data_IF_403713422326
#
_entry.id   IF_403713422326
#
_cell.length_a   1.000
_cell.length_b   1.000
_cell.length_c   1.000
_cell.angle_alpha   90.00
_cell.angle_beta   90.00
_cell.angle_gamma   90.00
#
_symmetry.space_group_name_H-M   'P 1'
#
loop_
_entity.id
_entity.type
_entity.pdbx_description
1 polymer ?
#
# COMPACT_ATOMS: atom_id res chain seq x y z
N UNK A 1 -4.23 -11.00 -2.83
CA UNK A 1 -4.62 -10.95 -4.27
C UNK A 1 -5.91 -11.96 -4.17
N UNK A 2 -7.01 -11.37 -5.21
CA UNK A 2 -7.83 -12.25 -5.35
C UNK A 2 -7.34 -13.57 -6.10
N UNK A 3 -8.18 -14.45 -5.88
CA UNK A 3 -7.88 -16.29 -6.97
C UNK A 3 -7.90 -15.98 -8.26
N UNK A 4 -7.50 -16.38 -9.28
CA UNK A 4 -7.75 -16.75 -10.62
C UNK A 4 -9.32 -16.78 -10.73
N UNK A 5 -10.05 -17.42 -9.57
CA UNK A 5 -11.63 -17.97 -9.87
C UNK A 5 -12.29 -16.51 -9.88
N UNK A 6 -11.79 -15.74 -9.21
CA UNK A 6 -12.55 -14.24 -8.55
C UNK A 6 -12.47 -13.02 -10.03
N UNK A 7 -11.37 -13.36 -10.68
CA UNK A 7 -11.07 -12.81 -12.03
C UNK A 7 -11.06 -13.26 -13.07
N UNK A 8 -11.67 -14.69 -13.19
CA UNK A 8 -12.41 -15.49 -13.99
C UNK A 8 -13.95 -15.08 -14.09
N UNK A 9 -14.42 -15.20 -12.68
CA UNK A 9 -16.01 -14.59 -12.47
C UNK A 9 -16.08 -12.89 -12.55
N UNK A 10 -15.08 -12.37 -12.80
CA UNK A 10 -15.67 -10.80 -12.79
C UNK A 10 -15.32 -10.63 -14.70
N UNK A 11 -14.02 -11.35 -15.07
CA UNK A 11 -14.26 -10.81 -16.69
C UNK A 11 -15.22 -11.76 -17.45
N UNK A 12 -15.84 -12.54 -16.92
CA UNK A 12 -16.97 -13.38 -17.52
C UNK A 12 -18.00 -12.24 -17.57
N UNK A 13 -18.43 -12.51 -15.88
CA UNK A 13 -19.76 -11.90 -15.94
C UNK A 13 -20.18 -10.07 -15.61
N UNK A 14 -18.92 -9.75 -15.78
CA UNK A 14 -18.86 -8.20 -16.21
C UNK A 14 -18.26 -7.75 -17.36
N UNK A 15 -17.61 -8.77 -17.79
CA UNK A 15 -16.82 -8.17 -19.05
C UNK A 15 -17.62 -9.04 -20.46
N UNK A 16 -17.99 -9.86 -19.99
CA UNK A 16 -18.24 -10.95 -21.21
C UNK A 16 -16.85 -11.79 -21.73
N UNK A 17 -15.98 -11.45 -21.16
CA UNK A 17 -14.61 -12.44 -21.65
C UNK A 17 -14.41 -13.89 -21.71
N UNK A 18 -14.30 -14.76 -22.18
CA UNK A 18 -14.37 -16.37 -22.44
C UNK A 18 -13.38 -16.55 -21.08
N UNK A 19 -13.91 -17.87 -20.87
CA UNK A 19 -13.18 -18.14 -19.11
C UNK A 19 -11.48 -18.72 -20.02
N UNK A 20 -11.25 -19.24 -21.72
CA UNK A 20 -10.03 -19.35 -22.10
C UNK A 20 -9.23 -18.49 -21.95
N UNK A 21 -10.15 -16.88 -22.24
CA UNK A 21 -9.10 -15.74 -22.42
C UNK A 21 -8.46 -15.56 -21.29
N UNK A 22 -9.53 -15.32 -20.03
CA UNK A 22 -8.83 -15.00 -18.97
C UNK A 22 -8.14 -15.50 -17.93
N UNK A 23 -8.49 -17.05 -18.40
CA UNK A 23 -7.59 -18.03 -17.74
C UNK A 23 -6.06 -18.17 -18.35
N UNK A 24 -5.96 -17.86 -19.88
CA UNK A 24 -4.33 -17.77 -20.85
C UNK A 24 -3.71 -16.66 -20.23
N UNK A 25 -4.41 -15.60 -19.87
CA UNK A 25 -3.88 -14.29 -19.01
C UNK A 25 -3.62 -14.22 -17.90
N UNK A 26 -4.21 -14.65 -17.04
CA UNK A 26 -3.73 -14.76 -15.54
C UNK A 26 -2.89 -15.78 -15.68
N UNK A 27 -2.54 -16.77 -16.35
CA UNK A 27 -1.24 -17.34 -16.57
C UNK A 27 -0.15 -16.65 -16.69
N UNK A 28 -0.03 -16.04 -17.66
CA UNK A 28 0.71 -15.82 -18.46
C UNK A 28 1.10 -14.46 -17.62
N UNK A 29 0.50 -13.62 -16.74
CA UNK A 29 0.54 -12.27 -15.71
C UNK A 29 1.11 -13.07 -14.29
N UNK A 30 0.89 -14.03 -13.71
CA UNK A 30 1.76 -14.63 -12.71
C UNK A 30 2.80 -15.56 -13.18
N UNK A 31 3.05 -16.35 -13.89
CA UNK A 31 4.06 -16.90 -14.13
C UNK A 31 5.55 -15.77 -14.92
N UNK A 32 5.03 -15.03 -15.89
CA UNK A 32 6.42 -14.92 -16.89
C UNK A 32 6.74 -13.37 -16.43
N UNK A 33 6.82 -13.08 -15.18
CA UNK A 33 7.16 -11.69 -14.94
C UNK A 33 6.63 -10.38 -14.79
N UNK A 34 5.45 -10.95 -15.67
CA UNK A 34 4.42 -9.39 -15.92
C UNK A 34 3.11 -9.38 -14.80
N UNK A 35 3.62 -10.23 -13.80
CA UNK A 35 2.48 -9.88 -13.20
C UNK A 35 3.25 -8.38 -11.75
N UNK A 36 4.24 -7.65 -11.63
CA UNK A 36 4.49 -7.08 -11.58
C UNK A 36 4.58 -5.86 -11.81
N UNK A 37 3.86 -5.51 -13.53
CA UNK A 37 3.97 -4.62 -14.01
C UNK A 37 2.73 -3.68 -13.51
N UNK A 38 2.05 -4.09 -12.60
CA UNK A 38 0.40 -3.60 -11.66
C UNK A 38 1.20 -3.06 -10.40
N UNK A 39 2.23 -3.76 -10.21
CA UNK A 39 2.59 -3.01 -8.98
C UNK A 39 4.05 -2.45 -9.26
N UNK A 40 4.83 -2.70 -9.63
CA UNK A 40 6.80 -2.79 -9.74
C UNK A 40 6.94 -3.04 -10.67
N UNK A 41 6.68 -2.49 -12.48
CA UNK A 41 7.62 -3.07 -13.44
C UNK A 41 9.23 -2.62 -12.80
N UNK A 42 9.92 -4.13 -12.93
CA UNK A 42 10.97 -4.19 -12.86
C UNK A 42 12.25 -3.35 -13.05
N UNK A 43 12.18 -2.45 -11.73
CA UNK A 43 13.17 -1.35 -11.44
C UNK A 43 13.98 -0.83 -12.71
N UNK A 44 13.79 0.70 -13.16
CA UNK A 44 14.57 1.05 -14.03
C UNK A 44 16.00 1.10 -13.36
N UNK A 45 17.27 0.39 -13.81
CA UNK A 45 18.46 0.42 -13.64
C UNK A 45 18.82 1.98 -12.78
N UNK A 46 19.10 2.06 -11.73
CA UNK A 46 19.75 3.03 -10.80
C UNK A 46 21.23 3.96 -12.10
N UNK A 47 21.70 4.60 -11.91
CA UNK A 47 23.00 5.37 -12.46
C UNK A 47 23.66 4.50 -11.69
N UNK A 48 23.94 4.33 -10.50
CA UNK A 48 24.73 3.64 -9.98
C UNK A 48 24.96 2.35 -10.08
N UNK A 49 24.07 1.68 -9.86
CA UNK A 49 23.86 0.37 -10.93
C UNK A 49 24.53 0.27 -11.89
N UNK A 50 24.24 0.87 -13.08
CA UNK A 50 25.09 0.76 -14.36
C UNK A 50 26.82 1.32 -13.91
N UNK A 51 26.90 1.89 -12.69
CA UNK A 51 29.14 2.26 -12.51
C UNK A 51 29.15 1.01 -11.61
N UNK A 52 28.24 0.74 -10.46
CA UNK A 52 28.83 -0.01 -9.76
C UNK A 52 28.91 -1.79 -10.15
N UNK A 53 27.79 -1.95 -10.81
CA UNK A 53 27.23 -3.63 -11.53
C UNK A 53 26.67 -3.61 -12.54
N UNK A 54 27.13 -3.29 -13.73
CA UNK A 54 26.76 -3.24 -14.29
C UNK A 54 25.55 -4.31 -15.10
N UNK A 55 26.48 -5.75 -14.80
CA UNK A 55 25.63 -6.80 -15.15
C UNK A 55 24.25 -7.11 -14.62
N UNK A 56 23.90 -6.43 -13.54
CA UNK A 56 22.92 -6.34 -12.47
C UNK A 56 22.02 -5.51 -13.12
N UNK A 57 22.97 -4.38 -13.40
CA UNK A 57 21.60 -2.98 -14.19
C UNK A 57 21.18 -3.91 -15.65
N UNK A 58 21.94 -4.49 -16.24
CA UNK A 58 21.80 -5.09 -17.43
C UNK A 58 20.70 -6.31 -17.72
N UNK A 59 21.13 -7.23 -16.52
CA UNK A 59 19.43 -8.17 -16.30
C UNK A 59 18.41 -7.18 -15.97
N UNK A 60 18.67 -6.68 -14.70
CA UNK A 60 17.06 -5.61 -14.37
C UNK A 60 16.52 -4.78 -16.02
N UNK A 61 17.47 -3.98 -16.87
CA UNK A 61 17.12 -3.75 -18.10
C UNK A 61 16.15 -5.08 -18.94
N UNK A 62 16.90 -5.82 -19.21
CA UNK A 62 16.34 -6.82 -19.73
C UNK A 62 14.85 -7.68 -19.58
N UNK A 63 14.93 -7.97 -18.34
CA UNK A 63 13.79 -8.53 -17.53
C UNK A 63 13.12 -7.31 -18.09
N UNK A 64 12.83 -5.87 -17.78
CA UNK A 64 11.57 -4.97 -18.17
C UNK A 64 11.58 -4.84 -19.00
N UNK A 65 12.67 -4.95 -20.94
CA UNK A 65 12.08 -5.31 -21.76
C UNK A 65 11.39 -6.26 -21.95
N UNK A 66 11.48 -7.43 -21.59
CA UNK A 66 11.20 -8.72 -21.82
C UNK A 66 9.63 -8.36 -20.98
N UNK A 67 9.21 -8.11 -20.23
CA UNK A 67 8.18 -7.86 -19.50
C UNK A 67 7.21 -6.60 -20.47
N UNK A 68 7.89 -6.00 -20.82
CA UNK A 68 7.28 -4.76 -21.68
C UNK A 68 6.92 -4.72 -22.95
N UNK A 69 7.65 -5.98 -23.85
CA UNK A 69 7.16 -6.84 -24.71
C UNK A 69 5.95 -7.65 -24.68
N UNK A 70 6.06 -8.36 -23.22
CA UNK A 70 4.77 -9.45 -23.57
C UNK A 70 3.74 -8.64 -23.19
N UNK A 71 3.54 -7.64 -22.27
CA UNK A 71 2.31 -7.27 -22.08
C UNK A 71 1.55 -6.50 -23.43
N UNK A 72 2.78 -5.56 -24.16
CA UNK A 72 2.50 -5.31 -25.45
C UNK A 72 1.52 -6.57 -26.54
N UNK A 73 2.31 -7.95 -26.56
CA UNK A 73 1.60 -9.20 -27.11
C UNK A 73 0.90 -9.68 -26.59
N UNK A 74 0.29 -9.50 -25.80
CA UNK A 74 -1.49 -9.96 -24.63
C UNK A 74 -2.00 -8.61 -25.26
N UNK A 75 -1.79 -7.44 -24.97
CA UNK A 75 -2.57 -6.54 -25.76
C UNK A 75 -3.20 -6.48 -27.30
N UNK A 76 -2.14 -6.66 -27.86
CA UNK A 76 -1.93 -6.56 -29.45
C UNK A 76 -2.59 -8.26 -30.35
N UNK A 77 -2.96 -9.09 -29.11
CA UNK A 77 -3.52 -9.88 -29.32
C UNK A 77 -5.27 -9.89 -30.00
N UNK A 78 -5.79 -9.51 -28.88
CA UNK A 78 -7.61 -8.75 -29.57
C UNK A 78 -7.59 -8.11 -28.35
N UNK A 79 -8.71 -7.31 -28.38
CA UNK A 79 -9.26 -6.59 -27.53
C UNK A 79 -9.60 -7.42 -25.90
N UNK A 80 -9.79 -8.60 -26.05
CA UNK A 80 -10.48 -9.42 -24.73
C UNK A 80 -9.05 -9.81 -24.54
N UNK A 81 -8.25 -10.25 -24.74
CA UNK A 81 -6.82 -9.98 -24.39
C UNK A 81 -6.07 -8.78 -23.70
N UNK A 82 -6.25 -7.67 -23.98
CA UNK A 82 -6.16 -6.25 -23.54
C UNK A 82 -7.03 -5.93 -21.88
N UNK A 83 -8.27 -6.44 -22.54
CA UNK A 83 -9.00 -5.91 -21.63
C UNK A 83 -8.97 -7.38 -20.23
N UNK A 84 -9.06 -7.84 -20.03
CA UNK A 84 -8.41 -9.34 -19.07
C UNK A 84 -6.94 -8.93 -18.16
N UNK A 85 -6.25 -8.83 -19.41
CA UNK A 85 -5.18 -7.74 -18.63
C UNK A 85 -4.67 -6.66 -17.92
N UNK A 86 -6.34 -5.57 -18.21
CA UNK A 86 -6.18 -4.74 -17.48
C UNK A 86 -6.75 -4.72 -16.24
N UNK A 87 -7.79 -6.07 -16.59
CA UNK A 87 -9.08 -6.26 -15.44
C UNK A 87 -8.07 -6.63 -14.36
N UNK A 88 -7.19 -7.48 -14.73
CA UNK A 88 -6.31 -8.27 -13.69
C UNK A 88 -5.49 -7.23 -12.58
N UNK A 89 -5.07 -6.58 -13.20
CA UNK A 89 -4.17 -4.99 -12.50
C UNK A 89 -5.38 -4.90 -11.63
N UNK A 90 -6.56 -4.19 -12.45
CA UNK A 90 -7.39 -3.56 -11.98
C UNK A 90 -8.08 -3.95 -10.32
N UNK A 91 -7.95 -5.23 -10.49
CA UNK A 91 -8.41 -5.80 -9.00
C UNK A 91 -8.03 -6.38 -8.43
N UNK A 92 -6.43 -6.39 -8.63
CA UNK A 92 -5.46 -6.07 -7.48
C UNK A 92 -5.43 -5.09 -7.32
N UNK A 93 -5.75 -3.91 -7.34
CA UNK A 93 -5.73 -2.63 -6.50
C UNK A 93 -6.75 -2.31 -6.20
N UNK A 94 -7.91 -2.91 -6.68
CA UNK A 94 -9.54 -2.88 -6.16
C UNK A 94 -9.76 -3.72 -4.94
N UNK A 95 -9.13 -4.68 -4.96
CA UNK A 95 -8.81 -5.75 -3.41
C UNK A 95 -8.88 -5.32 -2.38
N UNK A 96 -7.09 -4.45 -1.88
CA UNK A 96 -6.95 -4.14 -0.74
C UNK A 96 -7.99 -3.28 -0.33
N UNK A 97 -8.71 -2.75 -1.56
CA UNK A 97 -9.67 -1.16 -0.73
C UNK A 97 -11.07 -1.63 -0.21
N UNK A 98 -11.37 -2.60 -1.32
CA UNK A 98 -12.31 -3.42 -0.89
C UNK A 98 -12.47 -4.25 0.53
N UNK A 99 -11.41 -4.98 1.05
CA UNK A 99 -10.90 -5.31 2.11
C UNK A 99 -11.24 -4.00 3.22
N UNK A 100 -10.49 -3.32 3.09
CA UNK A 100 -10.23 -1.74 3.95
C UNK A 100 -11.93 -1.17 3.99
N UNK A 101 -12.49 -1.10 3.34
CA UNK A 101 -13.76 -0.98 3.23
C UNK A 101 -14.31 -1.61 4.27
N UNK A 102 -14.41 -2.84 4.01
CA UNK A 102 -15.05 -4.18 5.21
C UNK A 102 -14.52 -4.23 6.57
N UNK A 103 -13.02 -3.83 7.11
CA UNK A 103 -12.51 -4.11 7.79
C UNK A 103 -12.88 -2.63 8.62
N UNK A 104 -12.85 -1.69 8.06
CA UNK A 104 -13.86 -0.19 8.69
C UNK A 104 -15.20 0.20 8.88
N UNK A 105 -15.51 -0.88 8.13
CA UNK A 105 -17.21 -0.79 8.44
C UNK A 105 -17.90 0.52 7.69
N UNK A 106 -17.01 0.90 6.60
CA UNK A 106 -17.58 2.33 5.46
C UNK A 106 -18.40 1.60 4.45
N UNK A 107 -19.56 1.82 4.75
CA UNK A 107 -19.82 1.61 3.85
C UNK A 107 -19.77 1.91 2.01
N UNK A 108 -19.58 0.85 1.23
CA UNK A 108 -19.12 1.12 -0.18
C UNK A 108 -19.84 2.48 -0.65
N UNK A 109 -21.48 2.47 -0.55
CA UNK A 109 -21.76 3.50 -1.40
C UNK A 109 -21.02 5.00 -0.96
N UNK A 110 -20.45 5.19 -0.17
CA UNK A 110 -19.66 6.63 0.74
C UNK A 110 -18.54 6.41 0.24
N UNK A 111 -17.88 5.12 -0.04
CA UNK A 111 -16.58 5.30 -0.35
C UNK A 111 -16.20 4.89 -1.89
N UNK A 112 -16.96 3.96 -2.24
CA UNK A 112 -17.17 3.66 -3.77
C UNK A 112 -16.01 4.38 -4.65
N UNK A 113 -16.67 5.70 -5.01
CA UNK A 113 -16.08 6.89 -5.95
C UNK A 113 -15.08 6.78 -5.25
N UNK A 114 -14.57 7.13 -4.57
CA UNK A 114 -12.87 7.21 -4.19
C UNK A 114 -12.18 6.13 -4.53
N UNK A 115 -12.43 4.75 -4.15
CA UNK A 115 -12.13 3.79 -4.55
C UNK A 115 -12.00 3.67 -6.05
N UNK A 116 -12.86 3.78 -6.75
CA UNK A 116 -12.98 3.74 -8.26
C UNK A 116 -12.12 5.15 -8.26
N UNK A 117 -11.94 6.06 -8.49
CA UNK A 117 -11.00 7.26 -8.47
C UNK A 117 -9.72 6.62 -8.68
N UNK A 118 -9.32 6.20 -7.40
CA UNK A 118 -7.92 5.98 -6.99
C UNK A 118 -7.35 4.60 -7.75
N UNK A 119 -8.06 3.86 -7.78
CA UNK A 119 -8.18 2.38 -9.07
C UNK A 119 -7.58 3.19 -10.22
N UNK A 120 -8.68 3.90 -11.28
CA UNK A 120 -8.17 4.06 -12.19
C UNK A 120 -6.97 5.46 -12.07
N UNK A 121 -6.58 5.78 -11.57
CA UNK A 121 -5.29 6.92 -11.11
C UNK A 121 -4.60 6.00 -11.13
N UNK A 122 -4.36 4.64 -9.79
CA UNK A 122 -3.40 3.77 -9.93
C UNK A 122 -3.15 2.83 -11.20
N UNK A 123 -4.08 2.36 -11.54
CA UNK A 123 -3.71 1.75 -13.48
C UNK A 123 -3.10 3.17 -14.51
N UNK A 124 -3.59 4.34 -14.30
CA UNK A 124 -2.96 5.27 -15.25
C UNK A 124 -1.31 5.24 -14.74
N UNK A 125 -1.20 5.54 -13.60
CA UNK A 125 0.22 5.50 -13.45
C UNK A 125 1.61 4.49 -13.71
N UNK A 126 0.41 3.04 -13.44
CA UNK A 126 0.93 1.69 -13.85
C UNK A 126 1.50 1.31 -15.39
N UNK A 127 0.17 1.69 -16.13
CA UNK A 127 0.21 1.24 -17.58
C UNK A 127 0.36 2.72 -18.68
N UNK A 128 1.25 3.80 -17.85
CA UNK A 128 1.38 4.83 -18.80
C UNK A 128 2.94 4.89 -19.62
N UNK A 129 3.56 3.53 -19.29
CA UNK A 129 4.61 3.26 -20.44
C UNK A 129 3.97 2.14 -21.67
N UNK A 130 2.81 1.83 -21.22
CA UNK A 130 2.24 0.45 -21.90
C UNK A 130 0.73 1.27 -22.45
N UNK A 131 0.50 2.75 -22.66
CA UNK A 131 -0.88 2.96 -23.07
C UNK A 131 -0.81 3.01 -24.49
N UNK A 132 -1.99 2.16 -24.79
CA UNK A 132 -2.72 2.42 -26.46
C UNK A 132 -3.69 3.16 -26.17
N UNK A 133 -4.93 2.93 -27.22
CA UNK A 133 -6.33 3.78 -27.61
C UNK A 133 -7.03 2.92 -26.23
N UNK A 134 -6.67 1.44 -26.59
CA UNK A 134 -7.86 0.87 -25.82
C UNK A 134 -7.61 0.86 -24.26
N UNK A 135 -6.74 1.34 -23.70
CA UNK A 135 -6.56 1.62 -22.20
C UNK A 135 -7.77 2.98 -21.81
N UNK A 136 -7.78 3.58 -22.86
CA UNK A 136 -9.20 4.65 -22.10
C UNK A 136 -10.46 4.24 -22.23
N UNK A 137 -10.70 3.25 -23.41
CA UNK A 137 -11.88 2.73 -23.44
C UNK A 137 -11.91 1.84 -22.34
N UNK A 138 -11.29 1.05 -21.86
CA UNK A 138 -10.95 0.17 -20.38
C UNK A 138 -11.53 1.03 -19.64
N UNK A 139 -10.52 2.11 -19.27
CA UNK A 139 -11.15 2.86 -18.07
C UNK A 139 -12.71 3.36 -18.17
N UNK A 140 -12.87 3.79 -19.37
CA UNK A 140 -14.63 4.19 -19.53
C UNK A 140 -15.29 3.10 -19.04
N UNK A 141 -15.30 1.83 -19.65
CA UNK A 141 -15.68 0.66 -19.11
C UNK A 141 -15.61 0.62 -17.91
N UNK A 142 -14.71 0.37 -17.29
CA UNK A 142 -14.14 -0.05 -16.02
C UNK A 142 -15.24 1.38 -14.75
N UNK A 143 -15.22 1.95 -15.21
CA UNK A 143 -16.10 2.87 -14.76
C UNK A 143 -17.85 2.71 -14.38
N UNK A 144 -18.50 2.51 -16.22
CA UNK A 144 -19.81 2.27 -16.40
C UNK A 144 -19.72 0.84 -15.45
N UNK A 145 -19.08 0.06 -15.63
CA UNK A 145 -19.20 -1.22 -14.92
C UNK A 145 -19.15 -1.46 -13.31
N UNK A 146 -18.10 -0.45 -12.50
CA UNK A 146 -17.72 -0.55 -11.36
C UNK A 146 -19.08 -0.97 -10.30
N UNK A 147 -20.28 -0.55 -10.52
CA UNK A 147 -21.23 -1.15 -9.60
C UNK A 147 -21.19 -2.75 -9.61
N UNK A 148 -20.80 -3.64 -11.03
CA UNK A 148 -21.66 -4.91 -11.26
C UNK A 148 -19.84 -5.30 -10.48
N UNK A 149 -19.18 -4.35 -10.74
CA UNK A 149 -17.40 -5.52 -10.49
C UNK A 149 -17.86 -5.48 -8.94
N UNK A 150 -17.76 -4.36 -8.06
CA UNK A 150 -17.83 -4.71 -6.61
C UNK A 150 -18.76 -5.45 -5.99
N UNK A 151 -20.13 -5.84 -6.64
CA UNK A 151 -20.92 -6.63 -6.10
C UNK A 151 -21.22 -8.00 -6.99
N UNK A 152 -20.11 -8.49 -7.34
CA UNK A 152 -19.80 -9.38 -8.05
C UNK A 152 -20.07 -10.92 -6.78
N UNK A 153 -20.95 -11.72 -6.67
CA UNK A 153 -20.63 -13.12 -5.54
C UNK A 153 -19.06 -13.62 -4.83
N UNK A 154 -18.51 -13.99 -6.30
CA UNK A 154 -17.22 -14.52 -6.36
C UNK A 154 -16.29 -13.21 -5.97
N UNK A 155 -16.31 -12.30 -5.66
CA UNK A 155 -15.37 -10.96 -5.45
C UNK A 155 -15.35 -10.78 -3.63
N UNK A 156 -17.47 -10.46 -3.46
CA UNK A 156 -17.58 -10.44 -2.54
C UNK A 156 -17.62 -11.91 -1.35
N UNK A 157 -17.80 -13.38 -1.70
CA UNK A 157 -17.31 -14.29 -1.02
C UNK A 157 -16.02 -14.21 -0.88
N UNK A 158 -14.97 -14.01 -1.56
CA UNK A 158 -13.30 -13.67 -1.39
C UNK A 158 -12.86 -12.84 -0.65
N UNK A 159 -13.59 -11.14 -0.38
CA UNK A 159 -13.29 -10.56 0.53
C UNK A 159 -14.05 -10.94 1.61
N UNK A 160 -14.73 -11.18 2.18
CA UNK A 160 -15.77 -11.88 3.20
C UNK A 160 -14.12 -13.03 3.94
N UNK A 161 -14.10 -14.31 3.16
CA UNK A 161 -12.96 -14.92 3.81
C UNK A 161 -11.33 -14.88 4.12
N UNK A 162 -11.23 -13.63 3.05
CA UNK A 162 -10.40 -13.09 3.40
C UNK A 162 -9.93 -12.10 4.47
N UNK A 163 -11.14 -11.30 4.69
CA UNK A 163 -11.61 -10.05 6.06
C UNK A 163 -10.77 -10.97 7.17
N UNK A 164 -11.50 -12.08 7.09
CA UNK A 164 -11.63 -13.09 8.85
C UNK A 164 -10.42 -13.53 8.67
N UNK A 165 -9.48 -13.83 7.68
CA UNK A 165 -8.36 -14.11 7.70
C UNK A 165 -7.17 -13.04 8.33
N UNK A 166 -7.66 -11.89 7.69
CA UNK A 166 -7.16 -10.69 8.03
C UNK A 166 -7.13 -10.16 9.70
N UNK A 167 -8.32 -10.06 10.08
CA UNK A 167 -8.63 -10.16 11.50
C UNK A 167 -7.82 -11.12 12.27
N UNK A 168 -7.93 -12.23 12.21
CA UNK A 168 -7.68 -13.39 13.09
C UNK A 168 -5.77 -13.23 13.03
N UNK A 169 -4.97 -12.72 11.91
CA UNK A 169 -4.00 -12.43 11.57
C UNK A 169 -3.46 -11.47 12.80
N UNK A 170 -4.19 -10.07 12.50
CA UNK A 170 -3.81 -8.95 13.67
C UNK A 170 -4.76 -9.48 14.91
N UNK A 171 -5.13 -10.04 15.42
CA UNK A 171 -5.53 -10.42 16.86
C UNK A 171 -4.41 -10.80 17.43
N UNK A 172 -3.60 -12.14 16.49
CA UNK A 172 -2.78 -13.35 17.00
C UNK A 172 -1.02 -12.54 16.44
N UNK A 173 -1.14 -12.08 15.54
CA UNK A 173 0.18 -11.01 15.07
C UNK A 173 0.69 -10.29 16.11
N UNK A 174 1.92 -10.65 17.14
CA UNK A 174 2.14 -9.73 18.22
C UNK A 174 3.50 -8.91 17.52
N UNK A 175 3.54 -7.68 17.93
CA UNK A 175 4.67 -6.68 16.76
C UNK A 175 6.19 -7.25 17.28
N UNK A 176 6.43 -8.48 18.44
CA UNK A 176 7.68 -9.14 18.29
C UNK A 176 7.91 -10.20 17.41
N UNK A 177 6.29 -11.37 17.11
CA UNK A 177 6.18 -12.00 15.91
C UNK A 177 6.74 -11.41 14.99
N UNK A 178 5.89 -9.73 14.56
CA UNK A 178 6.33 -9.28 13.37
C UNK A 178 7.97 -8.46 12.99
N UNK A 179 8.31 -7.83 14.12
CA UNK A 179 9.10 -7.23 13.74
C UNK A 179 10.82 -7.78 14.00
N UNK A 180 10.67 -9.44 14.49
CA UNK A 180 12.16 -9.77 14.68
C UNK A 180 12.97 -10.99 13.62
N UNK A 181 11.90 -10.86 12.78
CA UNK A 181 12.95 -11.18 11.08
C UNK A 181 13.68 -9.72 10.65
N UNK A 182 13.53 -8.71 10.77
CA UNK A 182 13.87 -7.55 10.50
C UNK A 182 14.58 -7.06 11.33
N UNK A 183 14.42 -6.95 12.77
CA UNK A 183 15.61 -6.74 13.76
C UNK A 183 16.97 -8.10 13.86
N UNK A 184 16.38 -9.18 13.24
CA UNK A 184 17.98 -9.78 13.41
C UNK A 184 18.61 -9.74 11.84
N UNK A 185 17.96 -9.10 10.98
CA UNK A 185 18.60 -9.31 9.45
C UNK A 185 19.33 -8.00 9.78
N UNK A 186 18.56 -6.62 10.65
CA UNK A 186 19.27 -5.51 11.14
C UNK A 186 20.57 -5.48 12.00
N UNK A 187 20.38 -6.14 12.92
CA UNK A 187 21.73 -7.22 13.62
C UNK A 187 22.86 -7.43 12.80
N UNK A 188 22.17 -8.52 12.06
CA UNK A 188 23.11 -9.44 11.04
C UNK A 188 24.05 -8.67 10.25
N UNK A 189 23.40 -7.54 9.64
CA UNK A 189 23.93 -6.46 8.87
C UNK A 189 25.06 -5.20 9.59
N UNK A 190 24.76 -5.09 10.54
CA UNK A 190 25.30 -4.10 11.55
C UNK A 190 26.80 -5.04 12.22
N UNK A 191 26.48 -6.37 12.71
CA UNK A 191 27.50 -7.15 13.05
C UNK A 191 29.01 -7.36 11.82
N UNK A 192 28.28 -7.72 10.90
CA UNK A 192 29.05 -7.76 9.55
C UNK A 192 29.68 -6.51 9.09
N UNK A 193 29.37 -5.00 9.26
CA UNK A 193 29.77 -4.05 8.98
C UNK A 193 30.84 -3.35 9.80
N UNK A 194 30.43 -3.59 11.41
CA UNK A 194 31.35 -2.99 12.69
C UNK A 194 32.58 -3.67 12.85
N UNK A 195 32.75 -4.91 12.71
CA UNK A 195 33.04 -6.26 13.15
C UNK A 195 34.05 -6.73 12.93
N UNK A 196 35.56 -6.06 12.30
CA UNK A 196 36.96 -7.61 12.54
C UNK A 196 36.70 -8.48 14.32
N UNK A 197 36.15 -8.88 14.63
CA UNK A 197 36.13 -9.96 16.03
C UNK A 197 34.73 -10.15 15.52
N UNK A 198 34.93 -11.58 17.00
CA UNK A 198 34.18 -12.74 16.81
C UNK A 198 33.32 -12.34 18.57
N UNK A 199 33.72 -11.41 19.30
CA UNK A 199 32.88 -10.99 20.27
C UNK A 199 31.69 -10.42 20.38
N UNK A 200 31.40 -9.32 19.31
CA UNK A 200 30.18 -8.83 19.54
C UNK A 200 29.36 -9.63 18.55
N UNK A 201 29.90 -10.80 17.74
CA UNK A 201 28.52 -11.93 17.32
C UNK A 201 27.51 -12.85 18.09
N UNK A 202 28.60 -12.45 18.93
CA UNK A 202 28.40 -14.07 20.46
C UNK A 202 27.54 -12.73 21.22
N UNK A 203 27.23 -11.71 21.53
CA UNK A 203 26.46 -10.98 22.22
C UNK A 203 25.22 -10.60 21.22
N UNK A 204 25.39 -9.95 19.98
CA UNK A 204 24.02 -10.05 18.93
C UNK A 204 23.71 -10.96 19.13
N UNK A 205 23.97 -12.50 19.09
CA UNK A 205 23.18 -13.94 19.05
C UNK A 205 22.89 -14.35 20.25
N UNK A 206 22.87 -13.76 21.46
CA UNK A 206 22.74 -13.74 23.14
C UNK A 206 21.62 -12.98 22.89
N UNK A 207 21.10 -11.95 22.44
CA UNK A 207 20.58 -10.62 22.72
C UNK A 207 19.19 -10.86 21.91
N UNK A 208 19.47 -11.28 20.70
CA UNK A 208 18.42 -11.94 19.86
C UNK A 208 17.42 -13.02 20.83
N UNK A 209 18.04 -14.14 21.29
CA UNK A 209 17.33 -15.14 21.56
C UNK A 209 17.10 -14.86 22.97
N UNK A 210 17.55 -13.34 23.63
CA UNK A 210 16.98 -13.04 24.91
C UNK A 210 15.73 -11.95 25.34
N UNK A 211 15.22 -11.63 24.12
CA UNK A 211 14.80 -10.51 24.06
C UNK A 211 13.37 -10.69 24.01
N UNK A 212 12.63 -11.16 25.31
CA UNK A 212 11.33 -11.46 25.01
C UNK A 212 10.00 -10.31 25.28
N UNK A 213 10.29 -9.16 25.55
CA UNK A 213 9.30 -8.35 25.72
C UNK A 213 9.61 -7.25 24.57
N UNK A 214 8.81 -6.49 24.09
CA UNK A 214 8.84 -5.35 23.22
C UNK A 214 9.39 -4.37 23.86
N UNK A 215 9.08 -4.22 24.94
CA UNK A 215 10.65 -3.14 25.87
C UNK A 215 11.59 -3.42 25.38
N UNK A 216 12.26 -4.06 25.89
CA UNK A 216 13.69 -4.84 25.40
C UNK A 216 13.82 -4.59 23.98
N UNK A 217 13.47 -4.72 23.22
CA UNK A 217 13.69 -4.76 21.76
C UNK A 217 13.50 -2.67 21.61
N UNK A 218 13.03 -2.19 22.26
CA UNK A 218 13.04 -0.57 22.34
C UNK A 218 14.56 -0.22 23.15
N UNK A 219 14.77 -1.05 24.10
CA UNK A 219 15.68 -0.65 24.98
C UNK A 219 17.07 -0.97 23.99
N UNK A 220 17.04 -2.35 23.56
CA UNK A 220 18.05 -2.30 22.71
C UNK A 220 18.30 -1.42 21.42
N UNK A 221 17.16 -1.30 20.99
CA UNK A 221 17.33 -0.04 19.72
C UNK A 221 17.91 1.13 20.28
N UNK A 222 17.59 1.49 21.59
CA UNK A 222 18.00 2.86 22.16
C UNK A 222 19.11 2.96 22.08
N UNK A 223 20.05 1.59 22.93
CA UNK A 223 21.55 1.10 23.14
C UNK A 223 21.49 1.40 21.80
N UNK A 224 21.20 0.37 21.05
CA UNK A 224 22.44 0.54 19.58
C UNK A 224 22.67 2.26 19.47
N UNK A 225 21.13 2.93 19.18
CA UNK A 225 21.12 4.42 18.71
C UNK A 225 22.04 5.19 19.41
N UNK A 226 22.06 5.19 20.94
CA UNK A 226 23.22 5.61 21.84
C UNK A 226 24.73 5.80 20.96
N UNK A 227 24.81 4.47 20.76
CA UNK A 227 26.61 3.66 20.48
C UNK A 227 26.55 4.06 19.15
N UNK A 228 25.78 4.14 18.00
CA UNK A 228 25.57 4.74 16.90
C UNK A 228 25.75 6.17 17.21
N UNK A 229 25.37 7.12 17.49
CA UNK A 229 25.21 8.68 17.76
C UNK A 229 26.95 9.00 18.27
N UNK A 230 27.17 7.84 18.99
CA UNK A 230 28.65 8.23 19.52
C UNK A 230 29.61 8.07 18.28
N UNK A 231 29.70 7.18 17.85
CA UNK A 231 30.76 7.21 16.57
C UNK A 231 29.99 7.32 15.56
N UNK A 232 30.54 9.09 15.02
CA UNK A 232 30.18 9.62 13.82
C UNK A 232 30.35 8.49 12.22
N UNK A 233 30.79 7.46 12.50
CA UNK A 233 30.67 6.48 10.85
C UNK A 233 29.39 5.80 11.47
N UNK A 234 28.53 5.48 10.55
CA UNK A 234 28.44 4.18 9.68
C UNK A 234 26.61 5.23 8.93
N UNK A 235 26.61 5.74 7.67
CA UNK A 235 25.45 5.39 7.06
C UNK A 235 24.68 4.25 7.19
N UNK A 236 25.23 2.86 7.01
CA UNK A 236 24.46 2.18 7.07
C UNK A 236 23.55 1.21 8.48
N UNK A 237 24.31 1.66 9.63
CA UNK A 237 23.33 1.69 10.80
C UNK A 237 22.33 2.47 10.60
N UNK A 238 22.14 4.04 10.25
CA UNK A 238 21.38 4.90 9.88
C UNK A 238 19.89 4.40 9.21
N UNK A 239 20.67 3.62 7.83
CA UNK A 239 19.62 2.53 6.79
C UNK A 239 19.12 2.09 7.64
N UNK A 240 19.68 1.28 8.49
CA UNK A 240 19.13 -0.32 8.65
C UNK A 240 17.78 0.34 9.91
N UNK A 241 18.62 1.55 10.61
CA UNK A 241 17.50 1.50 11.44
C UNK A 241 15.93 2.06 11.25
N UNK A 242 15.99 3.19 9.94
CA UNK A 242 15.19 3.52 9.01
C UNK A 242 14.39 2.60 8.57
N UNK A 243 15.07 1.52 8.36
CA UNK A 243 14.44 0.55 7.72
C UNK A 243 13.17 -0.39 8.77
N UNK A 244 13.88 -0.48 10.13
CA UNK A 244 13.28 -0.65 10.78
C UNK A 244 12.04 -0.35 11.42
N UNK A 245 11.91 0.97 11.38
CA UNK A 245 11.39 2.10 12.25
C UNK A 245 10.12 1.97 11.12
N UNK A 246 10.44 1.87 9.54
CA UNK A 246 9.22 1.76 8.82
C UNK A 246 8.78 0.80 8.56
N UNK A 247 9.25 -0.45 9.33
CA UNK A 247 8.33 -1.79 9.61
C UNK A 247 7.70 -1.43 10.74
N UNK A 248 8.01 -0.59 12.02
CA UNK A 248 7.57 -0.20 13.24
C UNK A 248 6.16 0.52 12.79
N UNK A 249 6.03 1.31 12.12
CA UNK A 249 5.19 2.43 11.51
C UNK A 249 4.15 1.19 10.85
N UNK A 250 4.80 0.50 9.79
CA UNK A 250 3.69 -0.61 9.19
C UNK A 250 2.74 -0.92 10.05
N UNK A 251 3.92 -1.99 11.21
CA UNK A 251 2.88 -2.72 11.98
C UNK A 251 1.73 -1.39 12.56
N UNK A 252 2.42 -0.26 13.40
CA UNK A 252 1.16 0.50 14.07
C UNK A 252 -0.26 0.90 12.72
N UNK A 253 0.33 1.08 11.81
CA UNK A 253 -0.83 1.71 11.11
C UNK A 253 -1.91 0.75 10.25
N UNK A 254 -1.35 -0.78 10.42
CA UNK A 254 -2.03 -2.05 10.27
C UNK A 254 -3.12 -2.15 10.97
N UNK A 255 -2.40 -2.10 12.67
CA UNK A 255 -3.09 -2.73 13.70
C UNK A 255 -4.60 -1.83 14.15
N UNK A 256 -3.77 -0.42 13.68
CA UNK A 256 -4.67 0.67 14.29
C UNK A 256 -5.98 1.35 12.89
N UNK A 257 -5.97 0.12 12.27
CA UNK A 257 -6.69 0.47 10.77
C UNK A 257 -6.38 1.95 9.93
N UNK A 258 -5.37 2.30 10.56
CA UNK A 258 -5.19 3.95 9.36
C UNK A 258 -4.79 3.18 8.10
N UNK A 259 -4.10 2.58 7.80
CA UNK A 259 -3.72 2.09 6.87
C UNK A 259 -4.90 1.54 5.95
N UNK A 260 -6.20 0.73 6.58
CA UNK A 260 -7.33 0.76 5.36
C UNK A 260 -8.04 2.14 5.81
N UNK A 261 -8.29 3.13 6.41
CA UNK A 261 -8.60 4.20 6.21
C UNK A 261 -8.46 4.90 5.42
N UNK A 262 -6.63 5.16 4.76
CA UNK A 262 -5.92 5.69 3.85
C UNK A 262 -6.24 5.26 2.78
N UNK A 263 -6.57 3.52 2.38
CA UNK A 263 -7.23 2.76 1.21
C UNK A 263 -8.45 3.46 0.69
N UNK A 264 -9.31 4.12 1.36
CA UNK A 264 -10.60 4.59 1.06
C UNK A 264 -10.66 5.64 0.70
N UNK A 265 -9.40 6.65 0.69
CA UNK A 265 -9.05 7.90 -0.01
C UNK A 265 -9.01 7.65 -1.37
N UNK A 266 -9.09 8.90 -2.23
CA UNK A 266 -8.92 8.90 -3.99
C UNK A 266 -7.93 9.06 -4.24
N UNK A 267 -6.51 8.80 -3.25
CA UNK A 267 -4.81 8.44 -3.44
C UNK A 267 -4.47 7.87 -3.74
N UNK A 268 -3.73 7.34 -4.87
CA UNK A 268 -3.36 6.08 -5.48
C UNK A 268 -1.98 5.55 -4.35
N UNK A 269 -1.79 4.06 -4.77
CA UNK A 269 -1.30 3.15 -3.42
C UNK A 269 0.51 3.79 -4.00
N UNK A 270 0.66 4.48 -4.61
CA UNK A 270 1.97 4.40 -4.69
C UNK A 270 2.08 5.72 -3.59
N UNK A 271 1.25 7.11 -4.05
CA UNK A 271 1.52 7.93 -2.91
C UNK A 271 1.00 7.66 -1.20
N UNK A 272 0.24 6.59 -1.20
CA UNK A 272 -0.06 6.64 0.30
C UNK A 272 1.11 5.84 0.96
N UNK A 273 1.78 4.75 0.27
CA UNK A 273 3.41 4.17 0.83
C UNK A 273 4.37 5.15 1.56
N UNK A 274 4.34 6.30 0.14
CA UNK A 274 5.28 7.33 0.72
C UNK A 274 4.70 8.28 1.88
N UNK A 275 3.60 8.59 1.68
CA UNK A 275 2.75 9.57 2.90
C UNK A 275 2.98 8.77 4.37
N UNK A 276 2.69 7.21 4.14
CA UNK A 276 2.69 6.63 5.28
C UNK A 276 4.05 6.29 6.08
N UNK A 277 5.10 5.82 5.32
CA UNK A 277 6.48 5.91 5.58
C UNK A 277 6.99 7.35 5.70
N UNK A 278 6.95 8.69 5.42
CA UNK A 278 7.27 9.75 5.79
C UNK A 278 7.05 10.07 7.06
N UNK A 279 5.65 9.18 7.48
CA UNK A 279 5.39 10.11 9.10
C UNK A 279 6.70 9.36 10.07
N UNK A 280 7.16 8.63 9.72
CA UNK A 280 8.84 8.33 10.35
C UNK A 280 9.98 9.28 10.73
N UNK A 281 9.55 10.31 9.58
CA UNK A 281 10.52 11.69 9.40
C UNK A 281 9.92 12.77 10.00
N UNK A 282 10.76 13.19 11.37
CA UNK A 282 10.43 14.09 12.26
C UNK A 282 9.73 15.15 11.74
N UNK A 283 9.52 15.28 10.94
CA UNK A 283 8.44 16.98 10.82
C UNK A 283 7.07 16.21 10.36
N UNK A 284 6.90 15.23 9.30
CA UNK A 284 5.56 14.11 8.94
C UNK A 284 5.49 13.45 10.02
N UNK A 285 6.08 13.33 11.08
CA UNK A 285 5.33 12.21 12.23
C UNK A 285 4.46 13.72 12.85
N UNK A 286 4.08 14.08 12.95
CA UNK A 286 2.66 14.87 13.22
C UNK A 286 1.77 14.86 12.57
N UNK A 287 1.40 13.99 10.96
CA UNK A 287 0.36 13.82 10.62
C UNK A 287 -0.17 12.22 10.46
N UNK A 288 0.81 11.70 10.95
CA UNK A 288 0.55 10.46 11.35
C UNK A 288 0.08 10.23 12.52
N UNK A 289 1.10 10.93 13.68
CA UNK A 289 0.61 10.83 14.62
C UNK A 289 -1.16 11.31 15.21
N UNK A 290 -1.42 12.64 14.17
CA UNK A 290 -2.73 13.00 14.53
C UNK A 290 -3.51 12.10 13.71
N UNK A 291 -3.42 11.26 12.68
CA UNK A 291 -4.02 10.06 12.01
C UNK A 291 -4.27 9.33 12.71
N UNK A 292 -3.44 8.85 13.86
CA UNK A 292 -3.77 7.78 15.09
C UNK A 292 -4.22 7.85 15.90
N UNK A 293 -4.12 9.53 16.18
CA UNK A 293 -5.08 9.91 17.54
C UNK A 293 -6.38 10.28 16.88
N UNK A 294 -6.94 10.58 16.15
CA UNK A 294 -8.25 10.57 15.55
C UNK A 294 -8.94 9.08 15.36
N UNK A 295 -7.74 7.57 14.92
CA UNK A 295 -7.95 6.14 14.83
C UNK A 295 -8.33 6.16 16.74
N UNK A 296 -7.83 6.36 17.46
CA UNK A 296 -7.51 6.13 18.93
C UNK A 296 -8.85 7.25 19.74
N UNK A 297 -9.26 8.66 19.55
CA UNK A 297 -9.88 9.73 19.84
C UNK A 297 -11.48 8.79 19.71
N UNK A 298 -11.39 8.86 18.76
CA UNK A 298 -13.13 8.75 17.79
C UNK A 298 -13.56 6.79 18.06
N UNK A 299 -14.60 6.92 18.32
CA UNK A 299 -15.23 5.47 18.26
C UNK A 299 -16.11 5.00 16.95
N UNK A 300 -16.69 6.29 16.46
CA UNK A 300 -17.80 6.21 15.21
C UNK A 300 -16.73 6.09 13.97
N UNK A 301 -16.93 5.01 12.90
CA UNK A 301 -16.29 4.76 11.61
C UNK A 301 -16.10 6.14 10.61
N UNK A 302 -17.38 6.39 10.64
CA UNK A 302 -18.14 7.59 9.71
C UNK A 302 -16.68 8.98 10.36
N UNK A 303 -17.07 9.45 11.49
CA UNK A 303 -15.69 10.60 12.08
C UNK A 303 -14.53 10.03 11.45
N UNK A 304 -13.73 8.82 11.73
CA UNK A 304 -12.57 8.14 11.16
C UNK A 304 -12.35 8.81 9.50
N UNK A 305 -13.33 8.16 8.97
CA UNK A 305 -12.99 8.28 7.86
C UNK A 305 -13.09 9.81 7.09
N UNK A 306 -13.75 10.48 7.31
CA UNK A 306 -13.84 12.02 7.01
C UNK A 306 -12.80 12.57 7.10
N UNK A 307 -12.13 12.56 8.76
CA UNK A 307 -10.79 13.12 9.23
C UNK A 307 -9.91 12.54 9.20
N UNK A 308 -9.64 11.20 8.78
CA UNK A 308 -8.50 10.94 7.80
C UNK A 308 -8.41 11.64 6.49
N UNK A 309 -9.57 11.08 5.61
CA UNK A 309 -9.49 12.20 4.39
C UNK A 309 -8.94 12.87 4.62
N UNK A 310 -9.62 13.96 5.11
CA UNK A 310 -9.37 15.68 5.08
C UNK A 310 -7.90 15.58 5.40
N UNK A 311 -7.26 15.19 6.27
CA UNK A 311 -5.69 15.10 6.86
C UNK A 311 -4.92 14.99 5.28
N UNK A 312 -5.32 13.85 5.41
CA UNK A 312 -4.33 13.19 3.91
C UNK A 312 -5.31 14.05 2.84
N UNK A 313 -6.26 14.32 2.34
CA UNK A 313 -5.86 15.70 1.20
C UNK A 313 -5.47 16.72 1.46
N UNK A 314 -5.20 17.39 2.88
CA UNK A 314 -4.84 18.78 2.94
C UNK A 314 -3.11 18.76 3.28
N UNK A 315 -2.67 17.86 3.04
CA UNK A 315 -0.97 17.77 3.05
C UNK A 315 -0.50 18.09 1.37
N UNK A 316 -0.06 18.86 1.08
CA UNK A 316 0.88 20.16 1.49
C UNK A 316 0.61 21.58 1.12
N UNK A 317 -0.74 21.90 1.40
CA UNK A 317 -1.37 23.40 1.49
C UNK A 317 -0.62 23.69 2.83
N UNK A 318 0.15 24.96 3.16
CA UNK A 318 0.69 25.64 4.28
C UNK A 318 -0.41 25.55 5.81
N UNK A 319 0.39 25.27 6.86
CA UNK A 319 0.85 25.98 7.66
C UNK A 319 -0.02 26.20 9.02
N UNK A 320 -1.54 25.64 8.32
CA UNK A 320 -3.11 25.47 9.46
C UNK A 320 -3.14 24.49 10.45
N UNK A 321 -2.93 24.60 11.47
CA UNK A 321 -3.35 23.11 12.28
C UNK A 321 -4.69 22.68 11.78
N UNK A 322 -4.82 21.17 11.87
CA UNK A 322 -6.07 20.35 11.23
C UNK A 322 -7.33 20.95 12.46
N UNK A 323 -6.69 21.45 13.82
CA UNK A 323 -7.91 21.97 14.51
C UNK A 323 -8.58 22.98 14.50
N UNK A 324 -7.54 23.93 13.27
CA UNK A 324 -8.19 25.75 12.98
C UNK A 324 -9.10 25.24 11.62
N UNK A 325 -8.72 24.29 10.80
CA UNK A 325 -9.30 23.78 9.57
C UNK A 325 -10.85 22.94 10.46
N UNK A 326 -11.21 22.08 11.55
CA UNK A 326 -12.24 22.05 11.85
C UNK A 326 -13.09 22.65 12.43
N UNK A 327 -12.05 23.84 13.21
CA UNK A 327 -12.82 24.89 14.36
C UNK A 327 -13.33 26.25 12.95
N UNK A 328 -12.82 26.08 11.73
CA UNK A 328 -13.22 26.86 10.04
C UNK A 328 -14.79 26.29 10.33
N UNK A 329 -14.60 24.91 9.59
CA UNK A 329 -15.38 23.97 9.10
C UNK A 329 -16.79 23.16 10.14
N UNK A 330 -16.40 23.40 11.30
CA UNK A 330 -17.55 23.74 12.32
C UNK A 330 -18.87 24.89 12.37
N UNK A 331 -18.12 26.13 11.99
CA UNK A 331 -18.71 27.18 11.35
C UNK A 331 -19.95 27.04 9.84
N UNK A 332 -19.10 25.93 9.40
CA UNK A 332 -20.16 26.00 7.57
C UNK A 332 -21.27 24.76 7.88
N UNK A 333 -20.96 24.00 9.10
CA UNK A 333 -22.12 23.08 9.44
C UNK A 333 -22.84 23.82 10.11
N UNK A 334 -23.45 24.81 10.54
CA UNK A 334 -24.33 25.96 10.90
C UNK A 334 -25.33 26.44 10.38
N UNK A 335 -25.26 26.39 9.35
CA UNK A 335 -26.39 26.96 7.84
C UNK A 335 -27.69 26.38 8.67
N UNK A 336 -28.83 27.40 9.22
CA UNK A 336 -29.94 27.25 9.67
C UNK A 336 -30.38 27.41 7.83
N UNK A 337 -31.47 26.80 7.80
CA UNK A 337 -32.40 26.69 6.63
C UNK A 337 -33.06 27.95 6.40
N UNK A 338 -32.83 29.06 5.43
CA UNK A 338 -33.49 30.12 4.65
C UNK A 338 -34.88 29.80 4.76
N UNK A 339 -35.81 30.26 5.80
CA UNK A 339 -37.06 30.40 5.35
C UNK A 339 -37.23 30.78 4.00
N UNK A 340 -38.02 29.92 2.98
CA UNK A 340 -38.86 30.78 1.71
C UNK A 340 -39.87 31.09 2.68
N UNK A 341 -40.31 32.26 2.51
CA UNK A 341 -41.47 33.21 2.82
C UNK A 341 -41.93 33.85 1.48
N UNK A 342 -42.90 33.33 0.94
CA UNK A 342 -43.65 33.63 -0.10
C UNK A 342 -44.38 34.92 0.30
N UNK A 343 -44.25 35.55 -0.93
CA UNK A 343 -45.20 35.97 -2.03
C UNK A 343 -44.40 36.61 -3.33
#
# INVERSE_FOLDING_TARGET
>A
MPSWNVHRAVAMNVFGISREIADKVNRIVDTEDVHDLGRRLPPKPRLIEWILNWEKAEEKKLRRTKALLKAKRIMNASRDYAYAFFLHHALDLLAPRLLAAKATKVPLEKCGKNILKAVCYDLEIFLQQIIGLDFQNFIQEFESKFNNIIHNPCLLKWIENTSLHIEEKRRTLTIRKYLNPYVQRALKRIISETTHGDEARSEGETIILKSRDYYEVIKLLSKIMKDIYKQEKTYIIKRNFGILMSKVARFSAWHSKLLDYVLLTPVPQTRISEMLFRITKRKSAGLGRYALNICKRFEDYNKRYVLCSLSYLLGPIQTLSPLTLIKQNHKVLNYKPVRQSII
#
